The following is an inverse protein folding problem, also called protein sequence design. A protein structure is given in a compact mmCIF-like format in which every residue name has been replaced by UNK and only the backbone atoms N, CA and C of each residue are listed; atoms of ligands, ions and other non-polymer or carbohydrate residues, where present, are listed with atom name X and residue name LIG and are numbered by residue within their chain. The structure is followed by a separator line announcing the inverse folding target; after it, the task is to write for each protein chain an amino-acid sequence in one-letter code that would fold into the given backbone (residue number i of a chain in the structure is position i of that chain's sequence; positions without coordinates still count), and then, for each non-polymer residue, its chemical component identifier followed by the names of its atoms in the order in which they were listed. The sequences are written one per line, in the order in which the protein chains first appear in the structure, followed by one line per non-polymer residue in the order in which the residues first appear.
data_IF_678862288754
#
_entry.id   IF_678862288754
#
_cell.length_a   1.000
_cell.length_b   1.000
_cell.length_c   1.000
_cell.angle_alpha   90.00
_cell.angle_beta   90.00
_cell.angle_gamma   90.00
#
_symmetry.space_group_name_H-M   'P 1'
#
loop_
_entity.id
_entity.type
_entity.pdbx_description
1 polymer ?
#
# COMPACT_ATOMS: atom_id res chain seq x y z
N UNK A 1 -9.23 -8.72 -18.33
CA UNK A 1 -9.95 -7.12 -17.89
C UNK A 1 -9.46 -6.28 -19.13
N UNK A 2 -10.68 -5.15 -19.46
CA UNK A 2 -10.37 -4.10 -20.52
C UNK A 2 -9.32 -2.90 -19.79
N UNK A 3 -8.48 -2.75 -20.67
CA UNK A 3 -7.61 -1.14 -19.84
C UNK A 3 -7.51 -0.46 -20.93
N UNK A 4 -8.46 1.03 -20.83
CA UNK A 4 -8.32 2.11 -21.47
C UNK A 4 -7.21 2.96 -21.54
N UNK A 5 -5.67 3.36 -22.05
CA UNK A 5 -4.65 3.75 -21.48
C UNK A 5 -4.55 5.03 -22.76
N UNK A 6 -5.09 6.56 -21.90
CA UNK A 6 -4.41 7.84 -22.38
C UNK A 6 -2.96 8.25 -22.03
N UNK A 7 -2.84 9.43 -22.96
CA UNK A 7 -1.77 10.39 -22.80
C UNK A 7 -2.45 11.65 -22.75
N UNK A 8 -3.18 12.10 -21.65
CA UNK A 8 -3.71 13.33 -21.51
C UNK A 8 -2.54 13.76 -20.70
N UNK A 9 -2.57 15.57 -20.70
CA UNK A 9 -1.97 16.58 -19.90
C UNK A 9 -2.93 16.76 -18.71
N UNK A 10 -2.56 16.46 -17.52
CA UNK A 10 -3.11 16.27 -16.36
C UNK A 10 -2.43 17.82 -15.44
N UNK A 11 -3.51 18.23 -14.50
CA UNK A 11 -2.67 19.33 -13.65
C UNK A 11 -2.28 18.50 -12.33
N UNK A 12 -2.52 17.43 -12.04
CA UNK A 12 -2.41 16.90 -11.18
C UNK A 12 -0.90 15.48 -11.17
N UNK A 13 -1.88 14.72 -10.59
CA UNK A 13 -0.31 13.41 -10.58
C UNK A 13 0.04 12.83 -11.49
N UNK A 14 1.35 12.12 -11.67
CA UNK A 14 1.95 11.83 -12.86
C UNK A 14 1.20 10.41 -13.60
N UNK A 15 0.36 10.00 -12.85
CA UNK A 15 -0.71 9.34 -13.48
C UNK A 15 -1.81 8.91 -12.36
N UNK A 16 -2.41 8.28 -13.13
CA UNK A 16 -3.73 7.66 -12.50
C UNK A 16 -4.57 6.63 -13.17
N UNK A 17 -4.74 5.49 -12.58
CA UNK A 17 -5.97 4.74 -12.94
C UNK A 17 -7.00 4.15 -11.74
N UNK A 18 -8.10 3.48 -12.63
CA UNK A 18 -9.27 3.38 -11.31
C UNK A 18 -10.22 2.25 -12.52
N UNK A 19 -10.93 1.32 -11.66
CA UNK A 19 -11.80 0.61 -12.54
C UNK A 19 -13.20 1.39 -12.91
N UNK A 20 -14.15 0.92 -13.70
CA UNK A 20 -14.61 1.74 -14.65
C UNK A 20 -15.92 0.37 -14.44
N UNK A 21 -16.04 -0.59 -14.91
CA UNK A 21 -16.72 -1.13 -14.53
C UNK A 21 -15.90 -2.82 -13.82
N UNK A 22 -17.92 -3.19 -13.00
CA UNK A 22 -17.07 -4.95 -12.16
C UNK A 22 -18.29 -5.42 -13.03
N UNK A 23 -17.83 -6.75 -12.79
CA UNK A 23 -18.71 -8.09 -13.27
C UNK A 23 -19.63 -8.45 -11.68
N UNK A 24 -20.44 -9.24 -11.61
CA UNK A 24 -21.13 -9.45 -11.07
C UNK A 24 -20.51 -9.91 -9.55
N UNK A 25 -19.55 -10.38 -9.87
CA UNK A 25 -18.70 -10.89 -8.80
C UNK A 25 -17.77 -9.97 -7.77
N UNK A 26 -17.86 -8.76 -8.47
CA UNK A 26 -17.14 -7.83 -7.93
C UNK A 26 -16.39 -7.48 -8.70
N UNK A 27 -15.66 -8.44 -9.13
CA UNK A 27 -14.66 -8.12 -10.41
C UNK A 27 -14.47 -7.03 -11.08
N UNK A 28 -13.19 -6.18 -10.77
CA UNK A 28 -13.04 -5.18 -11.60
C UNK A 28 -12.72 -5.93 -13.17
N UNK A 29 -13.81 -5.42 -14.51
CA UNK A 29 -13.57 -5.86 -15.42
C UNK A 29 -13.11 -5.10 -16.76
N UNK A 30 -13.75 -3.88 -16.50
CA UNK A 30 -12.83 -2.42 -17.00
C UNK A 30 -12.36 -1.38 -16.47
N UNK A 31 -11.16 -0.86 -17.18
CA UNK A 31 -10.79 0.24 -15.96
C UNK A 31 -9.98 1.25 -16.95
N UNK A 32 -9.72 2.50 -16.29
CA UNK A 32 -8.95 3.52 -17.81
C UNK A 32 -8.16 3.81 -16.37
N UNK A 33 -7.14 3.96 -17.33
CA UNK A 33 -5.73 4.58 -17.08
C UNK A 33 -5.05 6.08 -17.72
N UNK A 34 -4.52 6.91 -17.08
CA UNK A 34 -4.16 8.34 -17.68
C UNK A 34 -2.35 7.99 -17.38
N UNK A 35 -1.51 8.71 -18.43
CA UNK A 35 -0.35 8.92 -17.92
C UNK A 35 0.03 10.12 -18.34
N UNK A 36 0.60 11.06 -17.48
CA UNK A 36 0.89 12.31 -17.95
C UNK A 36 1.70 12.49 -18.69
N UNK A 37 1.98 13.18 -20.38
CA UNK A 37 2.94 13.08 -21.40
C UNK A 37 4.24 13.84 -21.07
N UNK A 38 4.20 14.57 -19.91
CA UNK A 38 5.19 15.38 -19.45
C UNK A 38 6.01 13.89 -18.05
N UNK A 39 5.81 13.56 -18.24
CA UNK A 39 6.29 12.15 -16.90
C UNK A 39 6.85 10.63 -17.77
N UNK A 40 6.34 11.03 -18.81
CA UNK A 40 6.26 10.02 -19.65
C UNK A 40 8.12 9.61 -19.89
N UNK A 41 8.88 8.37 -19.41
CA UNK A 41 10.41 8.71 -19.63
C UNK A 41 10.08 6.99 -19.16
N UNK A 42 11.17 5.91 -19.83
CA UNK A 42 11.59 4.39 -19.68
C UNK A 42 12.24 4.38 -18.29
N UNK A 43 12.32 5.08 -17.24
CA UNK A 43 12.66 4.57 -15.78
C UNK A 43 11.97 3.93 -15.02
N UNK A 44 13.06 3.34 -14.16
CA UNK A 44 12.24 2.44 -13.03
C UNK A 44 11.25 2.91 -12.29
N UNK A 45 11.14 4.45 -11.81
CA UNK A 45 10.32 4.77 -10.63
C UNK A 45 9.13 5.06 -11.91
N UNK A 46 9.25 4.97 -13.44
CA UNK A 46 7.89 5.52 -14.07
C UNK A 46 7.35 4.17 -14.26
N UNK A 47 8.00 2.76 -14.22
CA UNK A 47 7.03 1.34 -14.34
C UNK A 47 6.82 1.24 -13.07
N UNK A 48 7.47 1.48 -11.70
CA UNK A 48 6.67 1.17 -10.78
C UNK A 48 5.34 2.52 -10.57
N UNK A 49 5.28 3.57 -10.59
CA UNK A 49 4.03 4.45 -10.61
C UNK A 49 3.15 3.67 -11.67
N UNK A 50 3.73 3.10 -13.01
CA UNK A 50 2.62 2.33 -13.30
C UNK A 50 2.17 1.40 -13.13
N UNK A 51 3.15 0.54 -12.57
CA UNK A 51 2.21 -0.76 -11.92
C UNK A 51 1.41 -0.25 -10.74
N UNK A 52 1.89 0.88 -9.94
CA UNK A 52 1.54 1.08 -8.71
C UNK A 52 -0.59 1.66 -8.91
N UNK A 53 -0.54 2.38 -10.56
CA UNK A 53 -1.56 2.64 -11.17
C UNK A 53 -2.27 1.43 -10.93
N UNK A 54 -2.09 0.58 -12.31
CA UNK A 54 -2.65 -0.84 -12.64
C UNK A 54 -2.65 -1.74 -11.32
N UNK A 55 -2.78 -1.11 -10.32
CA UNK A 55 -3.20 -2.15 -9.11
C UNK A 55 -4.17 -1.56 -8.51
N UNK A 56 -4.48 -0.07 -8.53
CA UNK A 56 -5.68 0.40 -8.78
C UNK A 56 -7.02 0.39 -9.47
N UNK A 57 -6.43 -0.23 -10.73
CA UNK A 57 -7.36 -0.38 -11.65
C UNK A 57 -7.80 -1.98 -11.52
N UNK A 58 -6.79 -2.82 -11.03
CA UNK A 58 -7.18 -4.39 -10.54
C UNK A 58 -8.12 -3.71 -9.04
N UNK A 59 -8.38 -3.04 -8.65
CA UNK A 59 -9.05 -2.63 -7.20
C UNK A 59 -8.51 -2.36 -6.43
N UNK A 60 -7.20 -2.23 -6.32
CA UNK A 60 -6.50 -1.70 -4.90
C UNK A 60 -6.54 -0.63 -4.30
N UNK A 61 -8.26 -0.58 -3.94
CA UNK A 61 -8.87 1.28 -3.55
C UNK A 61 -9.55 0.60 -2.61
N UNK A 62 -10.07 1.98 -1.50
CA UNK A 62 -11.07 1.68 -0.53
C UNK A 62 -12.32 1.27 -0.77
N UNK A 63 -12.99 1.46 -2.18
CA UNK A 63 -14.49 1.23 -2.92
C UNK A 63 -14.20 -0.46 -3.06
N UNK A 64 -13.22 -1.48 -3.65
CA UNK A 64 -12.99 -2.69 -3.68
C UNK A 64 -13.07 -3.15 -2.62
N UNK A 65 -12.51 -2.73 -1.98
CA UNK A 65 -11.89 -3.35 -0.21
C UNK A 65 -13.39 -3.35 0.68
N UNK A 66 -13.93 -2.42 0.68
CA UNK A 66 -15.33 -2.27 1.19
C UNK A 66 -16.37 -2.97 0.08
N UNK A 67 -16.41 -3.36 -1.04
CA UNK A 67 -17.35 -4.49 -2.04
C UNK A 67 -16.83 -5.45 -0.92
N UNK A 68 -15.70 -5.99 -1.10
CA UNK A 68 -15.01 -7.60 -1.03
C UNK A 68 -15.05 -7.58 1.18
N UNK A 69 -15.41 -6.61 1.10
CA UNK A 69 -15.51 -6.47 3.02
C UNK A 69 -14.15 -7.29 3.66
N UNK A 70 -13.00 -5.89 3.15
CA UNK A 70 -12.11 -6.71 3.32
C UNK A 70 -11.18 -5.75 4.56
N UNK A 71 -11.62 -4.40 5.07
CA UNK A 71 -11.00 -3.39 6.13
C UNK A 71 -11.51 -4.00 7.26
N UNK A 72 -11.34 -4.07 8.40
CA UNK A 72 -11.63 -4.36 9.50
C UNK A 72 -10.87 -2.84 10.33
N UNK A 73 -11.66 -2.18 11.31
CA UNK A 73 -10.96 -0.99 11.98
C UNK A 73 -10.72 -1.55 13.99
N UNK A 74 -9.28 -0.88 13.97
CA UNK A 74 -8.98 -1.61 15.39
C UNK A 74 -8.67 -0.30 15.91
N UNK A 75 -9.23 -0.56 17.44
CA UNK A 75 -9.24 0.64 17.94
C UNK A 75 -7.69 0.62 18.72
N UNK A 76 -7.60 2.27 19.03
CA UNK A 76 -6.25 2.02 20.55
C UNK A 76 -4.74 1.85 19.79
N UNK A 77 -4.94 2.08 18.58
CA UNK A 77 -3.26 1.48 18.16
C UNK A 77 -2.52 2.82 17.86
N UNK A 78 -1.51 2.51 18.93
CA UNK A 78 -0.47 4.04 18.93
C UNK A 78 -0.75 5.12 19.62
N UNK A 79 -2.03 5.40 19.97
CA UNK A 79 -2.66 6.07 20.59
C UNK A 79 -4.10 6.79 19.61
N UNK A 80 -4.11 6.09 18.85
CA UNK A 80 -5.44 6.56 17.37
C UNK A 80 -5.95 6.00 18.33
N UNK A 81 -7.30 6.87 17.93
CA UNK A 81 -8.89 6.30 18.48
C UNK A 81 -9.22 4.74 17.45
N UNK A 82 -8.73 4.90 16.15
CA UNK A 82 -8.77 4.46 15.37
C UNK A 82 -8.14 3.83 13.99
N UNK A 83 -7.63 2.58 13.48
CA UNK A 83 -6.82 2.60 12.58
C UNK A 83 -7.38 1.57 11.54
N UNK A 84 -7.60 1.81 10.14
CA UNK A 84 -8.18 0.68 9.74
C UNK A 84 -6.84 -0.09 9.08
N UNK A 85 -6.88 -1.06 8.67
CA UNK A 85 -6.31 -2.52 8.34
C UNK A 85 -7.15 -3.37 7.07
N UNK A 86 -6.46 -4.06 6.36
CA UNK A 86 -6.39 -5.14 5.61
C UNK A 86 -6.63 -6.53 6.60
N UNK A 87 -7.72 -7.43 7.29
CA UNK A 87 -7.48 -8.10 7.81
C UNK A 87 -8.04 -9.35 7.35
N UNK A 88 -7.77 -9.52 6.04
CA UNK A 88 -8.73 -10.77 5.42
C UNK A 88 -7.29 -12.20 5.62
N UNK A 89 -7.63 -13.19 5.58
CA UNK A 89 -6.81 -14.33 5.50
C UNK A 89 -5.58 -14.45 5.50
N UNK A 90 -5.46 -14.47 3.95
CA UNK A 90 -4.10 -14.42 3.61
C UNK A 90 -3.28 -12.94 4.02
N UNK A 91 -3.47 -12.22 3.85
CA UNK A 91 -3.10 -10.53 4.00
C UNK A 91 -2.75 -11.04 5.18
N UNK A 92 -3.77 -10.77 6.52
CA UNK A 92 -3.12 -11.16 7.81
C UNK A 92 -1.92 -12.16 7.89
N UNK A 93 -2.48 -13.28 7.57
CA UNK A 93 -1.33 -14.59 7.65
C UNK A 93 -0.03 -14.46 7.44
N UNK A 94 -0.09 -13.15 6.29
CA UNK A 94 1.62 -13.03 5.37
C UNK A 94 2.19 -11.56 6.51
N UNK A 95 1.19 -10.80 6.94
CA UNK A 95 1.94 -10.14 7.91
C UNK A 95 2.24 -10.15 9.25
N UNK A 96 1.40 -11.32 9.43
CA UNK A 96 1.73 -11.76 11.18
C UNK A 96 3.48 -12.42 10.55
N UNK A 97 3.22 -13.67 9.58
CA UNK A 97 5.22 -13.90 9.24
C UNK A 97 5.83 -12.66 8.64
N UNK A 98 5.30 -11.77 8.12
CA UNK A 98 6.43 -10.46 7.65
C UNK A 98 7.29 -10.26 8.79
N UNK A 99 6.36 -9.46 9.87
CA UNK A 99 6.49 -8.89 10.79
C UNK A 99 7.27 -9.49 11.96
N UNK A 100 6.94 -10.59 11.91
CA UNK A 100 7.11 -11.81 12.84
C UNK A 100 6.65 -11.21 14.38
N UNK A 101 5.30 -11.22 14.19
CA UNK A 101 4.28 -10.49 14.86
C UNK A 101 2.72 -11.43 15.21
N UNK A 102 2.75 -12.49 15.73
CA UNK A 102 1.62 -12.90 15.92
C UNK A 102 0.21 -12.85 16.03
N UNK A 103 0.56 -11.88 16.98
CA UNK A 103 -0.89 -10.46 17.48
C UNK A 103 -1.34 -9.80 16.25
N UNK A 104 -0.48 -9.31 15.34
CA UNK A 104 -1.49 -8.49 14.36
C UNK A 104 -2.27 -8.86 13.42
N UNK A 105 -3.18 -7.74 13.58
CA UNK A 105 -5.04 -8.00 13.05
C UNK A 105 -5.00 -7.82 11.78
N UNK A 106 -4.11 -7.09 11.33
CA UNK A 106 -3.74 -6.96 9.46
C UNK A 106 -2.66 -5.29 9.15
N UNK A 107 -2.73 -5.76 7.58
CA UNK A 107 -1.85 -4.48 7.28
C UNK A 107 -2.53 -2.92 7.40
N UNK A 108 -1.74 -2.13 8.02
CA UNK A 108 -2.82 -1.08 8.26
C UNK A 108 -2.90 -0.38 6.79
N UNK A 109 -3.87 0.41 6.49
CA UNK A 109 -3.81 1.45 5.47
C UNK A 109 -3.72 2.81 5.50
N UNK A 110 -3.18 3.76 4.70
CA UNK A 110 -3.01 4.91 5.21
C UNK A 110 -4.11 5.87 5.45
N UNK A 111 -3.92 6.57 6.38
CA UNK A 111 -5.23 7.64 7.08
C UNK A 111 -4.53 8.89 6.85
N UNK A 112 -3.58 9.34 6.48
CA UNK A 112 -3.17 11.17 5.75
C UNK A 112 -3.18 11.18 4.68
N UNK A 113 -3.01 12.61 4.23
CA UNK A 113 -3.10 12.92 3.03
C UNK A 113 -4.73 12.95 2.40
N UNK A 114 -4.80 12.99 1.35
CA UNK A 114 -6.78 13.29 1.30
C UNK A 114 -7.53 12.10 0.23
N UNK A 115 -8.87 12.12 0.28
CA UNK A 115 -9.75 10.91 0.06
C UNK A 115 -8.87 10.36 -0.88
N UNK A 116 -7.99 10.55 -2.20
CA UNK A 116 -7.51 9.59 -2.76
C UNK A 116 -6.44 8.95 -2.47
N UNK A 117 -5.69 9.30 -1.01
CA UNK A 117 -4.98 8.56 -0.53
C UNK A 117 -5.04 7.70 0.67
N UNK A 118 -6.49 7.95 1.35
CA UNK A 118 -7.22 7.52 2.43
C UNK A 118 -7.53 5.71 1.77
N UNK A 119 -7.46 4.98 2.71
CA UNK A 119 -7.61 3.65 2.69
C UNK A 119 -7.44 3.01 1.48
N UNK A 120 -6.75 3.69 0.43
CA UNK A 120 -6.55 3.25 -0.90
C UNK A 120 -4.76 2.54 -1.16
N UNK A 121 -4.34 3.05 -0.19
CA UNK A 121 -2.42 2.49 -0.02
C UNK A 121 -2.41 2.09 1.69
N UNK A 122 -0.95 1.38 1.53
CA UNK A 122 -0.64 1.03 2.41
C UNK A 122 -0.13 2.09 3.15
N UNK A 123 -0.28 1.59 4.83
CA UNK A 123 0.61 3.02 5.68
C UNK A 123 1.96 3.12 5.26
N UNK A 124 2.14 4.41 4.88
CA UNK A 124 3.94 4.25 4.58
C UNK A 124 4.71 3.78 5.57
N UNK A 125 4.11 4.26 6.96
CA UNK A 125 5.19 4.29 8.00
C UNK A 125 5.48 2.77 8.65
N UNK A 126 4.86 1.83 8.55
CA UNK A 126 5.18 0.56 8.12
C UNK A 126 5.79 -0.39 7.13
N UNK A 127 4.86 0.29 5.43
CA UNK A 127 5.42 -0.24 4.33
C UNK A 127 6.13 0.11 3.33
N UNK A 128 7.41 1.58 4.33
CA UNK A 128 7.69 2.48 2.92
C UNK A 128 8.13 2.51 1.58
N UNK A 129 8.46 1.10 1.54
CA UNK A 129 9.35 0.70 0.15
C UNK A 129 7.83 0.17 -0.59
N UNK A 130 7.07 -0.28 -0.12
CA UNK A 130 5.74 -0.92 -0.74
C UNK A 130 5.24 -0.23 -2.38
N UNK A 131 5.24 -1.26 -3.34
CA UNK A 131 4.13 -0.98 -4.47
C UNK A 131 3.13 0.42 -4.59
N UNK A 132 1.85 -0.10 -3.29
CA UNK A 132 0.88 0.35 -3.21
C UNK A 132 1.09 1.76 -1.96
N UNK A 133 1.70 2.24 -1.47
CA UNK A 133 2.19 3.12 -0.68
C UNK A 133 1.93 4.36 -1.78
N UNK A 134 1.47 5.52 -0.85
CA UNK A 134 0.72 6.72 -1.42
C UNK A 134 1.45 7.85 -1.74
N UNK A 135 2.77 7.24 -1.99
CA UNK A 135 3.91 8.05 -2.92
C UNK A 135 5.73 7.17 -2.93
N UNK A 136 5.41 6.70 -3.90
CA UNK A 136 6.10 5.79 -4.68
C UNK A 136 7.52 6.12 -4.68
N UNK A 137 8.23 5.45 -3.72
CA UNK A 137 9.33 5.69 -3.84
C UNK A 137 9.85 4.13 -4.54
N UNK A 138 10.26 3.15 -3.79
CA UNK A 138 11.55 2.01 -4.28
C UNK A 138 10.01 1.10 -5.38
N UNK A 139 8.88 1.02 -4.73
CA UNK A 139 7.94 0.35 -5.77
C UNK A 139 8.03 -1.10 -5.27
N UNK A 140 8.15 -1.83 -4.11
CA UNK A 140 8.51 -2.88 -4.25
C UNK A 140 6.86 -4.10 -4.37
N UNK A 141 7.00 -5.11 -5.40
CA UNK A 141 5.84 -5.92 -5.44
C UNK A 141 5.82 -6.51 -4.01
N UNK A 142 5.14 -6.49 -3.18
CA UNK A 142 5.39 -7.36 -2.13
C UNK A 142 4.38 -8.60 -1.93
N UNK A 143 4.77 -9.87 -1.42
CA UNK A 143 3.77 -10.56 -0.86
C UNK A 143 2.56 -9.91 -0.39
N UNK A 144 2.51 -8.84 0.21
CA UNK A 144 1.71 -8.86 1.18
C UNK A 144 0.62 -8.22 0.46
N UNK A 145 0.97 -6.65 -0.82
CA UNK A 145 -0.05 -6.57 -2.06
C UNK A 145 -0.53 -8.08 -2.81
N UNK A 146 0.09 -8.58 -3.49
CA UNK A 146 -0.34 -9.97 -3.79
C UNK A 146 -1.53 -10.71 -3.13
N UNK A 147 -1.33 -11.11 -1.43
CA UNK A 147 -1.66 -11.65 -0.72
C UNK A 147 -3.07 -10.71 -0.67
N UNK A 148 -3.63 -9.11 -0.54
CA UNK A 148 -4.36 -8.60 -0.32
C UNK A 148 -5.25 -8.80 -1.88
N UNK A 149 -4.58 -8.93 -2.72
CA UNK A 149 -5.29 -9.68 -4.50
C UNK A 149 -6.32 -10.49 -4.44
N UNK A 150 -5.49 -11.52 -3.87
CA UNK A 150 -5.66 -13.38 -3.56
C UNK A 150 -6.60 -13.10 -2.69
N UNK A 151 -6.74 -12.46 -1.56
CA UNK A 151 -7.90 -12.24 -0.76
C UNK A 151 -9.26 -11.62 -1.18
N UNK A 152 -8.94 -11.09 -2.33
CA UNK A 152 -10.22 -11.08 -3.20
C UNK A 152 -11.33 -11.70 -3.67
N UNK A 153 -10.52 -12.60 -4.03
CA UNK A 153 -10.82 -13.93 -4.29
C UNK A 153 -11.25 -13.91 -6.07
N UNK A 154 -10.96 -13.00 -6.83
CA UNK A 154 -10.87 -12.77 -8.30
C UNK A 154 -9.97 -13.09 -8.71
N UNK A 155 -8.71 -13.10 -8.07
CA UNK A 155 -7.39 -13.54 -8.61
C UNK A 155 -6.69 -14.44 -8.36
N UNK A 156 -6.11 -14.86 -8.60
CA UNK A 156 -4.79 -15.70 -8.13
C UNK A 156 -3.25 -15.55 -8.04
N UNK A 157 -3.03 -15.24 -6.98
CA UNK A 157 -1.45 -14.85 -6.77
C UNK A 157 -0.37 -15.62 -7.42
N UNK A 158 0.63 -15.04 -7.79
CA UNK A 158 1.68 -15.80 -7.87
C UNK A 158 3.09 -15.48 -6.94
N UNK A 159 3.20 -16.23 -5.49
CA UNK A 159 3.86 -15.28 -4.85
C UNK A 159 5.34 -15.77 -4.82
N UNK A 160 5.64 -16.46 -5.84
CA UNK A 160 7.35 -16.45 -6.07
C UNK A 160 7.74 -15.41 -6.49
N UNK A 161 6.92 -14.74 -7.51
CA UNK A 161 7.62 -13.56 -8.02
C UNK A 161 7.44 -11.89 -7.06
N UNK A 162 7.36 -12.52 -5.67
CA UNK A 162 6.90 -11.35 -4.98
C UNK A 162 8.62 -10.80 -5.04
N UNK A 163 8.40 -9.46 -4.73
CA UNK A 163 9.73 -9.03 -4.52
C UNK A 163 9.73 -8.59 -2.90
N UNK A 164 11.02 -8.58 -2.26
CA UNK A 164 11.77 -8.70 -0.89
C UNK A 164 11.16 -7.26 -0.34
N UNK A 165 10.71 -7.21 0.51
CA UNK A 165 10.64 -5.65 1.16
C UNK A 165 11.43 -6.45 2.47
N UNK A 166 12.04 -5.02 2.48
CA UNK A 166 12.99 -5.20 3.85
C UNK A 166 12.43 -4.13 4.66
N UNK A 167 11.76 -2.89 4.37
CA UNK A 167 10.82 -2.09 5.94
C UNK A 167 10.34 -2.62 6.66
N UNK A 168 10.63 -3.16 8.15
CA UNK A 168 9.74 -3.90 8.81
C UNK A 168 9.84 -4.92 8.95
N UNK A 169 10.80 -5.58 7.80
CA UNK A 169 10.44 -7.51 7.98
C UNK A 169 11.29 -7.78 9.38
N UNK A 170 10.75 -8.86 9.82
CA UNK A 170 10.94 -9.40 11.43
C UNK A 170 10.96 -7.97 12.47
N UNK A 171 10.45 -7.26 12.41
CA UNK A 171 10.38 -5.99 12.79
C UNK A 171 9.62 -6.35 15.02
N UNK A 172 9.27 -7.49 14.56
CA UNK A 172 8.28 -7.89 15.97
C UNK A 172 6.72 -6.35 16.16
N UNK A 173 6.27 -6.86 17.01
CA UNK A 173 4.79 -6.35 17.39
C UNK A 173 5.05 -4.64 17.56
N UNK A 174 6.38 -4.37 18.31
CA UNK A 174 6.39 -2.99 18.33
C UNK A 174 6.55 -1.66 17.62
N UNK A 175 6.56 -2.13 16.01
CA UNK A 175 6.61 -0.82 14.88
C UNK A 175 5.23 -0.66 14.72
N UNK A 176 4.43 -1.94 14.97
CA UNK A 176 2.85 -1.58 14.66
C UNK A 176 2.13 -0.96 15.86
N UNK A 177 2.61 -1.83 17.01
CA UNK A 177 1.70 -1.25 18.21
C UNK A 177 2.64 0.25 19.28
N UNK A 178 3.70 0.19 18.89
CA UNK A 178 4.48 1.42 19.31
C UNK A 178 4.47 2.73 18.66
N UNK A 179 4.99 4.09 19.34
CA UNK A 179 5.49 4.90 18.51
C UNK A 179 6.56 4.87 18.14
N UNK A 180 6.94 5.19 16.77
CA UNK A 180 8.13 5.16 16.13
C UNK A 180 9.02 5.85 16.83
N UNK A 181 9.47 7.00 17.85
CA UNK A 181 10.00 7.76 18.67
C UNK A 181 9.36 8.03 19.68
N UNK A 182 10.07 7.71 21.12
CA UNK A 182 9.38 8.19 22.00
C UNK A 182 10.39 8.75 22.86
N UNK A 183 10.30 10.34 23.07
CA UNK A 183 11.15 11.07 23.75
C UNK A 183 12.53 11.17 23.52
N UNK A 184 12.19 11.60 22.14
CA UNK A 184 13.55 11.19 20.44
C UNK A 184 14.50 9.84 20.55
N UNK A 185 13.76 9.04 20.99
CA UNK A 185 14.57 7.41 20.76
C UNK A 185 13.57 6.72 20.01
N UNK A 186 14.52 5.93 19.10
CA UNK A 186 13.90 4.96 18.47
C UNK A 186 14.20 3.62 18.85
N UNK A 187 13.03 2.55 18.81
CA UNK A 187 13.71 1.28 19.15
C UNK A 187 14.01 0.78 17.68
N UNK A 188 13.72 1.42 16.37
CA UNK A 188 14.10 0.92 14.91
C UNK A 188 15.01 1.86 14.46
N UNK A 189 16.37 1.78 14.84
CA UNK A 189 17.26 2.86 14.42
C UNK A 189 17.86 2.42 12.89
N UNK A 190 17.62 1.48 12.26
CA UNK A 190 17.61 1.21 10.50
C UNK A 190 16.15 1.63 9.80
N UNK A 191 15.26 1.99 10.52
CA UNK A 191 13.86 2.56 10.35
C UNK A 191 13.52 3.83 10.13
N UNK A 192 14.38 4.29 11.26
CA UNK A 192 13.64 5.96 11.82
C UNK A 192 15.05 6.53 12.49
N UNK A 193 15.05 7.78 11.96
CA UNK A 193 16.76 8.27 12.69
C UNK A 193 15.76 9.23 13.41
N UNK A 194 16.26 9.48 15.05
CA UNK A 194 16.59 10.44 15.46
C UNK A 194 17.68 11.79 15.78
N UNK A 195 18.04 11.97 14.56
CA UNK A 195 19.07 12.98 14.58
C UNK A 195 18.92 13.81 12.87
N UNK A 196 18.38 14.89 12.98
CA UNK A 196 19.15 15.62 11.82
C UNK A 196 20.06 16.38 11.88
N UNK A 197 20.86 16.16 10.32
CA UNK A 197 22.06 16.54 10.27
C UNK A 197 21.07 18.33 10.35
N UNK A 198 21.73 18.86 11.21
CA UNK A 198 21.67 20.60 11.18
C UNK A 198 21.99 21.14 10.01
N UNK A 199 20.63 22.16 9.58
CA UNK A 199 20.50 22.95 8.44
C UNK A 199 21.61 23.52 8.62
N UNK A 200 22.81 23.89 7.94
CA UNK A 200 23.94 24.32 8.13
C UNK A 200 25.06 23.91 7.93
N UNK A 201 25.40 23.38 6.15
CA UNK A 201 27.18 24.67 6.14
C UNK A 201 26.77 24.39 4.89
#
# INVERSE_FOLDING_TARGET
MILYVNGFPTSGPMAWAAPCAVLNDDRPFAAAANFAPRHVAATSRNVRVAAHELGHALGFAETQFLMFHMILDVPNVRGLPKVSVISTPNTKAMARQYHNCPTLEGVELEDEGGPDTVRSHWKKRSMRDELMTGDVGVGLYSALTLAAFDDMGVYVANYSAAEMLWWGKNSGCGLLEKKCLTDGITEYPDLFCNQFPRAGY
#
